data_IF_506083667732
#
_entry.id   IF_506083667732
#
_cell.length_a   1.000
_cell.length_b   1.000
_cell.length_c   1.000
_cell.angle_alpha   90.00
_cell.angle_beta   90.00
_cell.angle_gamma   90.00
#
_symmetry.space_group_name_H-M   'P 1'
#
loop_
_entity.id
_entity.type
_entity.pdbx_description
1 polymer ?
#
# COMPACT_ATOMS: atom_id res chain seq x y z
N UNK A 1 -16.89 -9.48 -2.95
CA UNK A 1 -15.05 -9.64 -2.07
C UNK A 1 -14.44 -9.24 -3.10
N UNK A 2 -13.51 -8.53 -2.97
CA UNK A 2 -12.30 -8.76 -3.49
C UNK A 2 -11.20 -8.73 -2.32
N UNK A 3 -9.90 -9.25 -2.82
CA UNK A 3 -8.54 -9.76 -2.06
C UNK A 3 -7.60 -8.01 -2.10
N UNK A 4 -7.75 -7.84 -0.45
CA UNK A 4 -6.80 -6.56 -0.82
C UNK A 4 -4.83 -7.30 0.20
N UNK A 5 -4.36 -6.50 -0.65
CA UNK A 5 -2.93 -6.87 -0.48
C UNK A 5 -2.57 -5.81 0.30
N UNK A 6 -1.90 -6.32 1.35
CA UNK A 6 -1.28 -5.33 2.95
C UNK A 6 0.39 -5.17 2.32
N UNK A 7 0.83 -4.29 2.16
CA UNK A 7 2.04 -4.49 2.71
C UNK A 7 2.40 -3.55 4.04
N UNK A 8 3.02 -4.22 4.53
CA UNK A 8 3.55 -3.31 6.27
C UNK A 8 4.13 -4.89 7.31
N UNK A 9 5.27 -4.30 7.69
CA UNK A 9 6.58 -5.03 8.10
C UNK A 9 5.45 -5.37 9.99
N UNK A 10 5.24 -4.21 10.16
CA UNK A 10 5.34 -4.04 11.99
C UNK A 10 3.38 -4.97 12.54
N UNK A 11 3.79 -6.20 12.84
CA UNK A 11 2.57 -6.44 13.65
C UNK A 11 1.28 -6.22 13.80
N UNK A 12 1.61 -4.93 14.87
CA UNK A 12 0.59 -3.91 15.36
C UNK A 12 0.17 -3.53 13.99
N UNK A 13 0.80 -2.56 13.33
CA UNK A 13 -0.09 -2.06 12.26
C UNK A 13 -0.80 -3.23 11.30
N UNK A 14 0.04 -4.53 11.08
CA UNK A 14 -0.57 -5.30 10.55
C UNK A 14 -2.24 -6.03 10.84
N UNK A 15 -2.26 -5.75 12.13
CA UNK A 15 -3.49 -6.31 12.80
C UNK A 15 -4.93 -5.22 12.62
N UNK A 16 -4.26 -3.78 12.18
CA UNK A 16 -5.11 -2.79 12.40
C UNK A 16 -5.23 -2.54 10.99
N UNK A 17 -4.46 -3.09 10.12
CA UNK A 17 -4.83 -2.90 8.41
C UNK A 17 -5.71 -4.09 7.88
N UNK A 18 -5.20 -5.18 8.80
CA UNK A 18 -6.35 -6.30 8.67
C UNK A 18 -7.95 -5.87 9.04
N UNK A 19 -8.07 -5.22 9.96
CA UNK A 19 -9.16 -5.09 10.17
C UNK A 19 -9.97 -4.13 9.82
N UNK A 20 -9.02 -3.35 9.24
CA UNK A 20 -10.08 -2.34 8.28
C UNK A 20 -10.61 -2.81 6.82
N UNK A 21 -9.78 -3.44 6.53
CA UNK A 21 -9.96 -4.43 5.16
C UNK A 21 -11.21 -5.23 5.43
N UNK A 22 -11.19 -5.91 6.78
CA UNK A 22 -12.36 -7.04 7.13
C UNK A 22 -13.25 -6.21 6.95
N UNK A 23 -13.79 -5.43 7.73
CA UNK A 23 -14.57 -4.08 8.00
C UNK A 23 -14.70 -3.57 6.91
N UNK A 24 -14.36 -3.40 5.83
CA UNK A 24 -14.99 -2.78 4.78
C UNK A 24 -15.59 -3.81 3.29
N UNK A 25 -15.15 -5.07 4.15
CA UNK A 25 -15.80 -6.37 3.59
C UNK A 25 -15.19 -7.04 1.99
N UNK A 26 -14.05 -6.57 2.76
CA UNK A 26 -12.77 -7.58 1.80
C UNK A 26 -12.11 -8.35 2.68
N UNK A 27 -11.12 -8.97 1.92
CA UNK A 27 -10.26 -9.95 2.12
C UNK A 27 -8.69 -9.69 2.32
N UNK A 28 -8.12 -9.43 3.52
CA UNK A 28 -6.85 -9.14 3.64
C UNK A 28 -5.79 -9.98 3.07
N UNK A 29 -4.54 -9.92 2.64
CA UNK A 29 -3.42 -11.05 2.58
C UNK A 29 -2.19 -9.74 3.21
N UNK A 30 -1.35 -10.47 4.01
CA UNK A 30 -0.47 -9.42 4.22
C UNK A 30 1.34 -9.63 3.90
N UNK A 31 1.63 -8.64 3.56
CA UNK A 31 3.25 -9.00 2.93
C UNK A 31 4.22 -8.24 4.25
N UNK A 32 5.00 -8.89 5.08
CA UNK A 32 5.86 -7.78 5.69
C UNK A 32 7.34 -7.15 5.00
N UNK A 33 7.63 -7.85 3.97
CA UNK A 33 8.64 -7.50 3.58
C UNK A 33 8.29 -7.38 1.80
N UNK A 34 9.20 -6.79 0.92
CA UNK A 34 8.83 -6.54 -0.48
C UNK A 34 9.06 -8.05 -0.94
N UNK A 35 10.11 -8.52 -0.59
CA UNK A 35 9.71 -10.22 -1.19
C UNK A 35 8.69 -10.75 -1.27
N UNK A 36 7.90 -10.78 0.31
CA UNK A 36 6.50 -11.47 0.60
C UNK A 36 5.44 -10.65 -0.37
N UNK A 37 5.64 -9.26 -0.30
CA UNK A 37 4.44 -8.87 -1.21
C UNK A 37 4.56 -8.98 -2.08
N UNK A 38 6.05 -9.02 -2.98
CA UNK A 38 6.08 -9.79 -4.50
C UNK A 38 5.62 -10.76 -4.81
N UNK A 39 5.63 -12.02 -3.57
CA UNK A 39 5.47 -13.72 -4.03
C UNK A 39 3.79 -13.83 -3.69
N UNK A 40 3.60 -13.36 -3.12
CA UNK A 40 2.20 -13.05 -2.55
C UNK A 40 1.23 -12.44 -4.10
N UNK A 41 1.66 -11.39 -4.63
CA UNK A 41 1.12 -10.71 -5.32
C UNK A 41 1.50 -11.59 -7.06
N UNK A 42 2.63 -12.09 -6.96
CA UNK A 42 2.35 -13.51 -8.34
C UNK A 42 1.81 -14.53 -7.94
N UNK A 43 1.44 -15.29 -7.03
CA UNK A 43 0.69 -15.92 -6.79
C UNK A 43 -1.03 -15.58 -6.50
N UNK A 44 -1.13 -14.49 -6.52
CA UNK A 44 -3.09 -13.86 -6.44
C UNK A 44 -2.62 -13.10 -7.55
N UNK A 45 -2.44 -12.89 -8.52
CA UNK A 45 -2.68 -12.12 -9.41
C UNK A 45 -3.48 -11.65 -9.85
N UNK A 46 -4.15 -11.48 -10.59
CA UNK A 46 -5.74 -10.93 -10.65
C UNK A 46 -7.04 -10.82 -9.82
N UNK A 47 -7.02 -11.72 -9.03
CA UNK A 47 -7.31 -11.72 -7.56
C UNK A 47 -7.42 -10.54 -7.10
N UNK A 48 -6.13 -9.83 -7.00
CA UNK A 48 -5.76 -8.67 -5.88
C UNK A 48 -6.68 -7.53 -6.38
N UNK A 49 -7.87 -7.35 -5.96
CA UNK A 49 -8.18 -5.56 -6.14
C UNK A 49 -8.03 -4.57 -5.86
N UNK A 50 -7.26 -4.09 -4.41
CA UNK A 50 -6.83 -2.91 -4.12
C UNK A 50 -5.36 -3.45 -3.28
N UNK A 51 -4.55 -2.33 -3.02
CA UNK A 51 -3.55 -2.33 -2.63
C UNK A 51 -3.65 -1.49 -1.29
N UNK A 52 -2.89 -1.69 0.17
CA UNK A 52 -2.60 -0.79 0.94
C UNK A 52 -1.20 -0.88 1.44
N UNK A 53 -0.11 0.33 1.57
CA UNK A 53 1.36 -0.32 1.58
C UNK A 53 1.72 0.90 2.60
N UNK A 54 2.54 0.48 3.22
CA UNK A 54 3.25 1.57 4.39
C UNK A 54 4.85 1.62 3.09
N UNK A 55 5.38 2.79 3.41
CA UNK A 55 6.72 3.11 2.80
C UNK A 55 7.72 2.43 2.71
N UNK A 56 8.26 2.90 4.17
CA UNK A 56 9.68 1.75 4.80
C UNK A 56 9.20 0.97 5.37
N UNK A 57 9.64 -0.25 4.75
CA UNK A 57 9.57 -1.71 5.35
C UNK A 57 11.02 -2.54 4.61
N UNK A 58 11.19 -3.39 5.35
CA UNK A 58 12.45 -4.44 4.62
C UNK A 58 11.98 -5.23 3.30
N UNK A 59 13.34 -5.05 2.69
CA UNK A 59 12.77 -6.10 0.88
C UNK A 59 13.12 -7.19 1.34
N UNK A 60 13.92 -8.12 2.35
CA UNK A 60 13.50 -9.67 2.82
C UNK A 60 13.63 -9.46 4.50
N UNK A 61 13.48 -10.38 4.77
CA UNK A 61 13.20 -11.12 6.12
C UNK A 61 14.94 -10.82 6.55
N UNK A 62 15.10 -10.15 7.35
CA UNK A 62 16.71 -10.00 8.04
C UNK A 62 17.37 -9.01 7.78
N UNK A 63 16.70 -8.26 6.69
CA UNK A 63 17.52 -6.99 6.26
C UNK A 63 17.67 -5.33 7.44
N UNK A 64 18.72 -5.34 7.61
CA UNK A 64 18.58 -3.94 8.79
C UNK A 64 18.46 -2.91 7.97
N UNK A 65 18.10 -2.89 6.15
CA UNK A 65 17.31 -1.19 5.89
C UNK A 65 16.12 -1.43 5.80
N UNK A 66 15.66 -0.14 6.19
CA UNK A 66 14.36 -0.10 5.75
C UNK A 66 14.47 1.17 4.27
N UNK A 67 14.12 0.70 3.20
CA UNK A 67 14.28 1.25 1.83
C UNK A 67 12.91 1.58 1.75
N UNK A 68 12.80 2.26 0.88
CA UNK A 68 11.17 2.97 0.46
C UNK A 68 10.79 1.67 -0.07
N UNK A 69 10.27 0.54 -0.11
CA UNK A 69 10.11 -0.27 -0.68
C UNK A 69 8.90 -0.12 -1.08
N UNK A 70 7.98 0.80 -0.40
CA UNK A 70 6.51 0.87 -0.73
C UNK A 70 6.19 1.91 -1.43
N UNK A 71 7.59 2.51 -2.18
CA UNK A 71 7.56 3.22 -3.66
C UNK A 71 7.23 1.90 -4.92
N UNK A 72 8.00 0.93 -4.87
CA UNK A 72 8.15 -0.28 -5.82
C UNK A 72 6.73 -0.80 -5.71
N UNK A 73 6.13 -0.61 -4.30
CA UNK A 73 4.91 -1.70 -4.67
C UNK A 73 3.49 -0.63 -5.21
N UNK A 74 3.58 0.68 -5.10
CA UNK A 74 2.82 1.93 -5.79
C UNK A 74 3.54 1.46 -7.12
N UNK A 75 4.27 1.77 -7.68
CA UNK A 75 4.50 1.44 -9.41
C UNK A 75 4.16 0.27 -10.26
N UNK A 76 4.48 -1.27 -9.16
CA UNK A 76 4.25 -2.01 -9.55
C UNK A 76 2.22 -2.30 -9.41
N UNK A 77 1.57 -1.65 -8.72
CA UNK A 77 -0.18 -1.31 -8.55
C UNK A 77 -0.57 -0.71 -10.06
N UNK A 78 0.09 0.66 -9.87
CA UNK A 78 0.21 1.55 -11.14
C UNK A 78 0.16 0.81 -12.30
N UNK A 79 1.22 -0.06 -13.00
CA UNK A 79 1.53 -0.74 -13.80
C UNK A 79 0.65 -1.36 -14.52
N UNK A 80 -0.01 -2.14 -13.47
CA UNK A 80 -0.86 -3.28 -13.17
C UNK A 80 -2.64 -2.78 -13.52
N UNK A 81 -2.37 -1.33 -13.36
CA UNK A 81 -4.10 -1.10 -13.08
C UNK A 81 -4.93 -1.06 -11.61
N UNK A 82 -4.24 -1.80 -10.96
CA UNK A 82 -4.74 -2.09 -9.87
C UNK A 82 -4.61 -0.42 -8.80
N UNK A 83 -5.94 -0.13 -8.05
CA UNK A 83 -5.96 0.78 -6.83
C UNK A 83 -4.91 0.60 -5.42
N UNK A 84 -4.39 1.61 -5.17
CA UNK A 84 -3.26 1.67 -4.50
C UNK A 84 -3.54 2.82 -3.50
N UNK A 85 -3.64 2.57 -2.26
CA UNK A 85 -3.65 3.43 -1.09
C UNK A 85 -2.20 3.76 0.02
N UNK A 86 -1.78 4.71 -0.14
CA UNK A 86 -0.29 4.64 0.84
C UNK A 86 -1.08 5.12 2.02
N UNK A 87 -0.61 4.43 3.09
CA UNK A 87 -0.89 4.28 4.48
C UNK A 87 0.52 4.35 5.57
N UNK A 88 1.08 5.27 5.62
CA UNK A 88 2.68 5.80 6.38
C UNK A 88 2.68 6.83 7.20
N UNK A 89 3.42 6.30 8.22
CA UNK A 89 4.01 7.50 9.25
C UNK A 89 5.14 8.14 9.50
N UNK A 90 5.39 8.88 7.88
CA UNK A 90 6.54 9.43 7.26
C UNK A 90 7.50 10.60 7.87
N UNK A 91 8.06 10.54 8.81
CA UNK A 91 9.16 11.42 9.25
C UNK A 91 9.22 12.69 8.28
N UNK A 92 8.46 13.68 8.83
CA UNK A 92 9.25 15.31 8.15
C UNK A 92 10.76 15.67 7.12
N UNK A 93 11.30 14.75 7.69
CA UNK A 93 12.79 14.74 6.74
C UNK A 93 12.10 13.92 5.14
N UNK A 94 11.66 13.52 5.13
CA UNK A 94 11.46 12.41 3.73
C UNK A 94 10.17 13.00 2.46
N UNK A 95 8.86 13.49 3.42
CA UNK A 95 8.00 13.92 2.99
C UNK A 95 7.69 14.75 1.48
N UNK A 96 8.60 15.75 1.77
CA UNK A 96 8.61 16.28 0.07
C UNK A 96 9.20 15.48 -0.92
N UNK A 97 10.40 14.40 -0.32
CA UNK A 97 10.47 13.93 -1.88
C UNK A 97 9.74 12.94 -1.95
N UNK A 98 8.72 12.18 -1.20
CA UNK A 98 8.04 11.38 -1.36
C UNK A 98 6.89 11.72 -2.11
N UNK A 99 6.05 13.21 -1.62
CA UNK A 99 5.06 13.96 -2.66
C UNK A 99 5.50 13.97 -3.54
N UNK A 100 6.89 14.78 -3.97
CA UNK A 100 6.64 14.75 -5.50
C UNK A 100 6.75 13.27 -6.09
N UNK A 101 7.17 12.17 -5.92
CA UNK A 101 6.94 10.78 -6.35
C UNK A 101 6.00 10.37 -6.81
N UNK A 102 4.87 10.70 -5.85
CA UNK A 102 3.35 10.58 -5.37
C UNK A 102 2.95 11.70 -6.22
N UNK A 103 2.65 12.71 -6.47
CA UNK A 103 2.22 13.81 -7.54
C UNK A 103 2.58 13.02 -9.07
N UNK A 104 4.10 13.17 -9.16
CA UNK A 104 4.56 12.62 -10.70
C UNK A 104 3.71 11.57 -11.13
N UNK A 105 3.68 10.37 -10.14
CA UNK A 105 2.98 9.23 -10.80
C UNK A 105 1.47 9.37 -10.98
N UNK A 106 0.69 10.54 -9.91
CA UNK A 106 -0.71 10.40 -10.18
C UNK A 106 -0.64 11.64 -11.73
N UNK A 107 0.39 12.39 -11.77
CA UNK A 107 -0.03 13.36 -12.80
C UNK A 107 0.80 12.57 -14.21
N UNK A 108 1.35 11.68 -14.54
CA UNK A 108 1.90 10.72 -15.63
C UNK A 108 0.84 10.14 -15.85
N UNK A 109 0.12 8.97 -14.93
CA UNK A 109 -0.93 8.36 -15.44
C UNK A 109 -2.26 8.53 -15.09
N UNK A 110 -3.05 9.71 -14.16
CA UNK A 110 -4.02 10.22 -14.00
C UNK A 110 -4.43 9.31 -13.20
N UNK A 111 -4.43 8.24 -12.40
CA UNK A 111 -4.60 7.71 -11.48
C UNK A 111 -4.54 8.83 -10.12
N UNK A 112 -5.40 8.12 -9.40
CA UNK A 112 -5.48 8.92 -7.83
C UNK A 112 -4.84 7.64 -6.77
N UNK A 113 -4.08 8.63 -6.16
CA UNK A 113 -3.33 7.64 -5.52
C UNK A 113 -3.24 8.37 -4.35
N UNK A 114 -3.92 7.97 -3.14
CA UNK A 114 -4.37 8.44 -1.86
C UNK A 114 -3.07 8.35 -1.19
N UNK A 115 -2.82 9.46 0.00
CA UNK A 115 -1.58 8.95 0.73
C UNK A 115 -2.02 9.70 2.12
N UNK A 116 -2.01 9.17 2.78
CA UNK A 116 -2.31 9.19 4.06
C UNK A 116 -1.08 9.37 4.67
N UNK A 117 -0.98 10.57 5.82
CA UNK A 117 0.47 10.98 6.18
C UNK A 117 0.80 10.88 7.63
N UNK A 118 -0.24 12.10 8.00
CA UNK A 118 -0.23 12.35 9.46
C UNK A 118 -0.52 11.50 10.48
N UNK A 119 -0.54 10.58 10.41
CA UNK A 119 -1.06 8.79 11.08
C UNK A 119 -1.42 7.79 10.29
N UNK A 120 -0.63 6.75 10.56
CA UNK A 120 -1.39 5.48 10.39
C UNK A 120 -2.29 4.70 10.36
N UNK A 121 -3.85 5.64 9.74
CA UNK A 121 -4.65 5.57 9.73
C UNK A 121 -5.14 4.57 8.55
N UNK A 122 -4.84 3.51 8.98
CA UNK A 122 -5.48 2.27 7.73
C UNK A 122 -7.36 2.20 7.47
N UNK A 123 -7.96 2.91 8.34
CA UNK A 123 -9.39 3.00 8.57
C UNK A 123 -9.32 4.13 7.02
N UNK A 124 -9.00 5.21 7.17
CA UNK A 124 -8.68 6.61 6.26
C UNK A 124 -8.46 6.18 5.16
N UNK A 125 -6.89 5.14 4.86
CA UNK A 125 -6.43 4.75 3.42
C UNK A 125 -7.15 3.54 3.01
N UNK A 126 -7.72 2.77 4.15
CA UNK A 126 -8.95 1.70 2.82
C UNK A 126 -10.44 2.31 2.88
N UNK A 127 -11.06 3.30 3.18
CA UNK A 127 -12.13 4.27 2.82
C UNK A 127 -11.41 5.25 1.14
N UNK A 128 -10.24 5.69 1.22
CA UNK A 128 -9.97 6.29 0.25
C UNK A 128 -9.93 4.84 -0.98
N UNK A 129 -8.97 3.94 -0.42
CA UNK A 129 -8.96 2.83 -1.78
C UNK A 129 -10.46 2.58 -2.22
N UNK A 130 -11.65 2.11 -1.38
CA UNK A 130 -12.68 2.25 -1.36
C UNK A 130 -13.70 2.88 -2.87
N UNK A 131 -13.08 4.52 -2.02
CA UNK A 131 -13.61 5.16 -3.45
C UNK A 131 -12.81 4.86 -4.85
N UNK A 132 -12.12 4.49 -4.72
CA UNK A 132 -10.94 4.60 -6.28
C UNK A 132 -11.71 3.68 -6.89
N UNK A 133 -11.98 2.32 -5.87
CA UNK A 133 -12.61 1.08 -6.79
C UNK A 133 -14.33 1.69 -7.08
N UNK A 134 -14.64 2.15 -6.23
CA UNK A 134 -16.38 2.73 -6.82
C UNK A 134 -16.10 3.49 -7.97
N UNK A 135 -15.30 4.18 -8.30
CA UNK A 135 -15.07 4.95 -9.23
C UNK A 135 -14.95 4.18 -10.39
N UNK A 136 -14.49 3.07 -10.80
CA UNK A 136 -14.41 2.64 -11.67
C UNK A 136 -15.55 1.79 -12.05
#
# INVERSE_FOLDING_TARGET
MGIILIAEDKPEEQAKAKKAVLKAGDKPVIGGTLRDVNRLWDTLGERITGVLTDIHFPEWEGSKDNNPSGLAVVIRAVQEGIPVSICSDINHHFTLYLEMVVDGLREITGQNIPFTMDKKDWLIAMDELKKIQEAK
#
